data_IF_115138436766
#
_entry.id   IF_115138436766
#
_cell.length_a   1.000
_cell.length_b   1.000
_cell.length_c   1.000
_cell.angle_alpha   90.00
_cell.angle_beta   90.00
_cell.angle_gamma   90.00
#
_symmetry.space_group_name_H-M   'P 1'
#
loop_
_entity.id
_entity.type
_entity.pdbx_description
1 polymer ?
#
# COMPACT_ATOMS: atom_id res chain seq x y z
N UNK A 1 8.61 18.47 -8.88
CA UNK A 1 8.99 18.08 -10.47
C UNK A 1 7.57 19.07 -11.18
N UNK A 2 6.62 17.94 -11.01
CA UNK A 2 5.45 19.08 -11.66
C UNK A 2 4.78 20.23 -12.32
N UNK A 3 4.94 20.55 -10.25
CA UNK A 3 5.22 21.79 -9.74
C UNK A 3 6.12 23.14 -10.96
N UNK A 4 7.63 22.38 -11.37
CA UNK A 4 8.54 22.43 -11.70
C UNK A 4 8.71 23.20 -13.12
N UNK A 5 7.34 22.21 -13.60
CA UNK A 5 7.24 22.14 -15.36
C UNK A 5 8.37 21.42 -15.83
N UNK A 6 8.74 19.83 -15.11
CA UNK A 6 9.42 18.96 -15.47
C UNK A 6 8.52 18.09 -16.25
N UNK A 7 8.49 17.31 -17.48
CA UNK A 7 7.78 16.58 -17.74
C UNK A 7 7.27 14.94 -16.95
N UNK A 8 6.45 15.05 -16.33
CA UNK A 8 6.07 13.66 -15.49
C UNK A 8 4.75 13.37 -15.87
N UNK A 9 4.89 12.05 -16.31
CA UNK A 9 3.75 10.98 -16.64
C UNK A 9 2.21 11.61 -15.86
N UNK A 10 1.11 11.81 -16.15
CA UNK A 10 0.08 11.90 -15.39
C UNK A 10 -0.25 10.67 -14.49
N UNK A 11 -0.92 10.79 -13.41
CA UNK A 11 -0.98 9.68 -12.22
C UNK A 11 -2.24 9.93 -11.33
N UNK A 12 -2.01 8.85 -9.91
CA UNK A 12 -2.16 10.01 -9.09
C UNK A 12 -1.80 9.01 -7.96
N UNK A 13 -2.47 9.07 -6.65
CA UNK A 13 -1.78 8.41 -5.64
C UNK A 13 -2.82 7.87 -4.86
N UNK A 14 -2.89 6.56 -4.00
CA UNK A 14 -3.68 6.13 -3.03
C UNK A 14 -3.05 6.28 -1.86
N UNK A 15 -3.71 7.23 -0.68
CA UNK A 15 -2.85 8.24 0.21
C UNK A 15 -2.85 7.13 1.01
N UNK A 16 -1.83 7.28 2.18
CA UNK A 16 -1.46 6.74 3.61
C UNK A 16 -2.79 6.41 4.45
N UNK A 17 -3.45 7.60 4.44
CA UNK A 17 -5.39 7.65 4.81
C UNK A 17 -5.78 6.41 4.21
N UNK A 18 -5.90 6.23 3.30
CA UNK A 18 -6.47 4.84 2.44
C UNK A 18 -6.48 3.64 2.98
N UNK A 19 -4.80 3.87 3.20
CA UNK A 19 -4.22 2.14 3.66
C UNK A 19 -4.50 2.26 5.01
N UNK A 20 -5.20 3.22 6.15
CA UNK A 20 -4.76 3.14 7.62
C UNK A 20 -6.49 2.95 7.50
N UNK A 21 -6.77 3.04 6.74
CA UNK A 21 -9.15 3.31 6.70
C UNK A 21 -9.09 1.25 6.06
N UNK A 22 -8.12 0.99 5.30
CA UNK A 22 -8.33 -0.68 5.10
C UNK A 22 -8.11 -1.71 5.84
N UNK A 23 -6.70 -1.21 6.80
CA UNK A 23 -6.23 -1.82 7.63
C UNK A 23 -7.33 -1.67 9.30
N UNK A 24 -7.82 -0.76 9.27
CA UNK A 24 -8.57 -0.37 10.86
C UNK A 24 -9.88 -1.50 10.33
N UNK A 25 -10.46 -0.96 9.53
CA UNK A 25 -12.00 -1.47 9.14
C UNK A 25 -12.15 -2.75 8.62
N UNK A 26 -10.96 -3.19 8.24
CA UNK A 26 -11.44 -5.01 7.90
C UNK A 26 -10.94 -5.46 9.47
N UNK A 27 -10.41 -5.08 10.54
CA UNK A 27 -9.96 -5.41 11.33
C UNK A 27 -8.36 -6.04 11.04
N UNK A 28 -8.12 -5.96 10.30
CA UNK A 28 -6.57 -6.76 10.25
C UNK A 28 -5.49 -6.22 10.93
N UNK A 29 -5.46 -4.86 11.43
CA UNK A 29 -4.40 -4.27 12.17
C UNK A 29 -4.22 -5.27 13.39
N UNK A 30 -5.84 -5.47 14.09
CA UNK A 30 -5.50 -6.33 15.26
C UNK A 30 -5.12 -7.66 14.97
N UNK A 31 -5.44 -8.38 13.85
CA UNK A 31 -5.05 -9.70 14.01
C UNK A 31 -3.37 -9.83 13.23
N UNK A 32 -2.87 -8.68 12.81
CA UNK A 32 -1.38 -8.42 12.79
C UNK A 32 -0.49 -8.71 13.67
N UNK A 33 -1.14 -7.65 14.82
CA UNK A 33 -0.80 -7.76 16.41
C UNK A 33 -0.76 -9.16 17.16
N UNK A 34 -1.85 -9.89 17.13
CA UNK A 34 -2.00 -11.34 17.51
C UNK A 34 -1.32 -12.03 16.91
N UNK A 35 -1.04 -12.22 15.83
CA UNK A 35 0.06 -12.90 15.08
C UNK A 35 1.37 -12.94 15.71
N UNK A 36 2.13 -11.07 15.69
CA UNK A 36 3.32 -10.74 16.45
C UNK A 36 3.06 -11.37 17.98
N UNK A 37 2.46 -11.52 18.50
CA UNK A 37 2.88 -11.50 20.21
C UNK A 37 2.25 -13.13 20.24
N UNK A 38 1.58 -13.95 19.53
CA UNK A 38 1.81 -15.64 19.35
C UNK A 38 3.05 -16.03 19.39
N UNK A 39 3.57 -15.39 17.94
CA UNK A 39 4.95 -16.18 17.48
C UNK A 39 6.15 -15.88 17.97
N UNK A 40 6.32 -14.54 18.34
CA UNK A 40 7.86 -13.68 18.49
C UNK A 40 8.06 -14.03 19.83
N UNK A 41 8.79 -14.94 20.14
CA UNK A 41 8.79 -15.02 21.65
C UNK A 41 10.41 -15.03 21.85
N UNK A 42 11.22 -15.16 20.63
CA UNK A 42 12.74 -14.59 20.59
C UNK A 42 13.23 -13.33 19.56
N UNK A 43 13.44 -12.39 20.08
CA UNK A 43 13.58 -11.04 19.01
C UNK A 43 14.97 -11.35 18.28
N UNK A 44 15.83 -12.48 18.26
CA UNK A 44 16.93 -12.72 17.98
C UNK A 44 16.84 -13.96 16.99
N UNK A 45 15.57 -14.54 16.40
CA UNK A 45 15.25 -15.66 15.83
C UNK A 45 14.68 -15.20 14.27
N UNK A 46 15.67 -14.91 13.40
CA UNK A 46 15.16 -14.28 11.92
C UNK A 46 14.18 -15.13 11.43
N UNK A 47 13.63 -16.50 11.72
CA UNK A 47 12.68 -17.34 11.35
C UNK A 47 11.34 -17.17 11.52
N UNK A 48 10.92 -16.90 12.86
CA UNK A 48 10.02 -16.61 13.61
C UNK A 48 9.21 -15.29 12.74
N UNK A 49 9.80 -14.29 12.89
CA UNK A 49 9.61 -12.96 11.64
C UNK A 49 9.29 -13.16 10.27
N UNK A 50 10.25 -14.17 9.33
CA UNK A 50 10.20 -14.62 8.24
C UNK A 50 8.42 -15.90 7.94
N UNK A 51 8.00 -16.31 8.88
CA UNK A 51 6.51 -17.24 8.92
C UNK A 51 5.38 -16.28 9.70
N UNK A 52 5.53 -15.23 9.97
CA UNK A 52 5.00 -14.22 10.21
C UNK A 52 4.77 -13.35 9.06
N UNK A 53 5.90 -12.74 8.08
CA UNK A 53 5.64 -12.31 7.75
C UNK A 53 5.03 -12.44 6.21
N UNK A 54 4.82 -14.12 6.55
CA UNK A 54 4.91 -14.84 4.92
C UNK A 54 2.53 -15.02 5.73
N UNK A 55 2.41 -14.90 6.77
CA UNK A 55 0.66 -15.30 7.62
C UNK A 55 0.60 -14.08 7.05
N UNK A 56 1.15 -12.58 7.69
CA UNK A 56 0.23 -11.40 7.48
C UNK A 56 0.43 -10.43 6.12
N UNK A 57 1.44 -11.24 5.26
CA UNK A 57 1.13 -10.97 3.36
C UNK A 57 0.33 -11.74 3.31
N UNK A 58 -0.64 -13.11 3.51
CA UNK A 58 -1.84 -13.98 2.91
C UNK A 58 -2.68 -13.19 3.66
N UNK A 59 -3.11 -12.61 4.88
CA UNK A 59 -3.96 -12.18 5.51
C UNK A 59 -3.83 -10.41 4.39
N UNK A 60 -3.36 -9.65 4.53
CA UNK A 60 -3.48 -8.89 3.82
C UNK A 60 -3.90 -8.70 1.69
N UNK A 61 -3.94 -9.63 1.39
CA UNK A 61 -3.87 -10.39 -0.02
C UNK A 61 -5.16 -10.81 -0.10
N UNK A 62 -5.79 -11.60 1.22
CA UNK A 62 -6.88 -11.89 1.10
C UNK A 62 -7.83 -11.16 1.36
N UNK A 63 -7.63 -10.44 1.95
CA UNK A 63 -8.41 -9.12 2.68
C UNK A 63 -9.01 -8.35 1.64
N UNK A 64 -10.41 -8.13 2.24
CA UNK A 64 -10.96 -7.74 0.91
C UNK A 64 -11.01 -5.80 0.97
N UNK A 65 -10.36 -5.46 -0.27
CA UNK A 65 -11.02 -3.49 -0.26
C UNK A 65 -12.40 -3.36 0.08
N UNK A 66 -12.50 -2.42 1.45
CA UNK A 66 -13.68 -1.71 1.53
C UNK A 66 -14.41 -1.02 0.46
N UNK A 67 -15.47 -1.24 -0.47
CA UNK A 67 -16.46 -0.61 -1.17
C UNK A 67 -16.10 0.45 -1.86
N UNK A 68 -15.85 1.63 -1.04
CA UNK A 68 -15.96 2.62 -1.21
C UNK A 68 -14.47 3.15 -1.69
N UNK A 69 -13.53 2.33 -1.17
CA UNK A 69 -12.01 2.27 -1.38
C UNK A 69 -11.81 2.34 -3.05
N UNK A 70 -12.69 1.20 -3.01
CA UNK A 70 -12.42 0.41 -4.54
C UNK A 70 -13.20 1.18 -5.24
N UNK A 71 -14.10 2.15 -5.21
CA UNK A 71 -14.90 3.16 -6.07
C UNK A 71 -14.07 4.30 -6.58
N UNK A 72 -13.82 5.06 -5.28
CA UNK A 72 -12.66 5.66 -5.60
C UNK A 72 -11.40 5.51 -6.74
N UNK A 73 -10.49 4.65 -5.95
CA UNK A 73 -9.10 4.35 -6.94
C UNK A 73 -10.24 4.09 -8.34
N UNK A 74 -10.81 3.09 -8.50
CA UNK A 74 -11.63 3.14 -10.38
C UNK A 74 -12.39 4.37 -10.82
N UNK A 75 -12.21 5.15 -10.53
CA UNK A 75 -13.45 6.89 -10.50
C UNK A 75 -11.49 7.78 -10.93
N UNK A 76 -10.95 7.15 -9.73
CA UNK A 76 -9.16 8.17 -10.15
C UNK A 76 -8.75 7.64 -11.41
N UNK A 77 -8.52 5.83 -11.84
CA UNK A 77 -8.16 5.46 -12.67
C UNK A 77 -8.79 5.36 -14.26
N UNK A 78 -9.99 6.08 -14.15
CA UNK A 78 -11.11 6.22 -14.80
C UNK A 78 -10.72 7.66 -16.03
N UNK A 79 -10.61 8.49 -14.46
CA UNK A 79 -10.02 9.91 -14.94
C UNK A 79 -8.81 10.16 -15.51
N UNK A 80 -8.03 9.05 -14.84
CA UNK A 80 -6.24 8.96 -15.94
C UNK A 80 -6.75 8.68 -16.99
N UNK A 81 -7.74 7.29 -17.31
CA UNK A 81 -7.79 7.17 -18.46
C UNK A 81 -8.49 8.01 -19.76
N UNK A 82 -9.11 9.18 -18.84
CA UNK A 82 -10.11 10.03 -20.09
C UNK A 82 -8.97 10.99 -20.34
N UNK A 83 -8.22 11.84 -19.35
CA UNK A 83 -6.93 12.51 -19.81
C UNK A 83 -5.64 11.59 -20.31
N UNK A 84 -5.29 10.99 -20.43
CA UNK A 84 -4.79 10.40 -21.49
C UNK A 84 -5.44 9.76 -23.31
N UNK A 85 -6.59 10.13 -23.22
CA UNK A 85 -6.89 9.97 -24.13
C UNK A 85 -7.47 8.25 -24.41
N UNK A 86 -6.91 7.27 -23.63
CA UNK A 86 -7.17 5.97 -23.82
C UNK A 86 -7.89 5.61 -22.88
N UNK A 87 -8.90 4.33 -23.62
CA UNK A 87 -9.88 4.02 -22.23
C UNK A 87 -9.44 3.16 -21.52
N UNK A 88 -8.37 2.29 -21.81
CA UNK A 88 -7.49 1.15 -20.56
C UNK A 88 -6.41 1.51 -20.71
N UNK A 89 -5.78 2.73 -20.32
CA UNK A 89 -4.49 3.14 -20.02
C UNK A 89 -3.63 2.22 -19.05
N UNK A 90 -2.23 1.50 -19.87
CA UNK A 90 -1.19 1.20 -18.86
C UNK A 90 -0.60 2.02 -17.88
N UNK A 91 -0.29 1.35 -16.67
CA UNK A 91 -0.48 2.03 -15.94
C UNK A 91 0.90 1.18 -14.57
N UNK A 92 1.86 1.93 -14.25
CA UNK A 92 2.69 1.43 -13.38
C UNK A 92 2.31 1.26 -11.90
N UNK A 93 1.67 0.65 -11.06
CA UNK A 93 1.46 0.74 -9.68
C UNK A 93 3.04 0.39 -8.99
N UNK A 94 3.52 1.70 -8.12
CA UNK A 94 4.67 1.71 -7.52
C UNK A 94 4.43 1.98 -5.88
N UNK A 95 5.08 1.59 -5.10
CA UNK A 95 4.61 1.72 -4.00
C UNK A 95 5.48 2.96 -3.45
N UNK A 96 4.77 3.50 -2.38
CA UNK A 96 5.87 5.05 -2.20
C UNK A 96 5.61 5.30 -0.63
N UNK A 97 6.01 4.82 0.36
CA UNK A 97 6.34 4.62 1.79
C UNK A 97 6.62 6.50 2.41
N UNK A 98 5.42 6.37 3.25
CA UNK A 98 5.73 7.85 4.14
C UNK A 98 7.22 7.92 4.64
N UNK A 99 8.41 6.72 4.54
CA UNK A 99 9.64 6.80 5.38
C UNK A 99 10.78 6.61 4.46
N UNK A 100 10.56 6.81 3.20
CA UNK A 100 11.05 6.04 2.48
C UNK A 100 12.42 7.09 1.92
N UNK A 101 12.03 8.53 2.12
CA UNK A 101 13.02 9.88 2.20
C UNK A 101 13.28 9.94 3.54
N UNK A 102 12.99 9.22 4.26
CA UNK A 102 13.66 9.66 6.16
C UNK A 102 15.43 10.13 5.86
N UNK A 103 15.42 11.16 6.73
CA UNK A 103 17.27 11.44 6.91
C UNK A 103 17.90 10.18 7.60
N UNK A 104 18.91 9.58 6.66
CA UNK A 104 19.28 8.34 7.81
C UNK A 104 18.63 7.45 7.16
N UNK A 105 17.42 6.89 6.76
CA UNK A 105 16.64 5.69 6.66
C UNK A 105 16.57 5.58 5.28
N UNK A 106 16.93 4.39 4.12
CA UNK A 106 16.50 4.58 2.86
C UNK A 106 15.94 3.09 3.17
N UNK A 107 14.58 2.84 2.92
CA UNK A 107 14.31 1.71 2.43
C UNK A 107 13.57 1.69 0.89
N UNK A 108 14.40 2.19 0.03
CA UNK A 108 14.39 1.82 -1.32
C UNK A 108 14.32 0.69 -1.95
N UNK A 109 13.54 0.67 -3.11
CA UNK A 109 12.99 -0.85 -3.63
C UNK A 109 13.41 -1.17 -4.99
#
# INVERSE_FOLDING_TARGET
MINAGIPVPPGFAISAYAYKRFIEETGIAQKIYDILDETITDPKDPKQYEEDSKKIRALIESTPIPEYLQKEIVEAYRKLSEKTGSKEVFVAVRSSATAEDLPGASFAG
#
